data_IF_392963551431
#
_entry.id   IF_392963551431
#
_cell.length_a   1.000
_cell.length_b   1.000
_cell.length_c   1.000
_cell.angle_alpha   90.00
_cell.angle_beta   90.00
_cell.angle_gamma   90.00
#
_symmetry.space_group_name_H-M   'P 1'
#
loop_
_entity.id
_entity.type
_entity.pdbx_description
1 polymer ?
#
# COMPACT_ATOMS: atom_id res chain seq x y z
N UNK A 1 0.27 -3.74 -10.78
CA UNK A 1 1.59 -2.80 -9.97
C UNK A 1 1.57 -2.48 -8.33
N UNK A 2 2.15 -3.09 -7.58
CA UNK A 2 2.93 -2.99 -6.35
C UNK A 2 3.44 -1.91 -5.78
N UNK A 3 3.01 -1.55 -4.59
CA UNK A 3 3.77 -0.74 -3.92
C UNK A 3 4.13 -0.96 -2.34
N UNK A 4 4.95 -0.78 -1.68
CA UNK A 4 5.02 -0.68 -0.34
C UNK A 4 5.41 0.38 0.40
N UNK A 5 5.23 0.89 1.39
CA UNK A 5 6.08 1.77 2.09
C UNK A 5 5.91 1.61 3.76
N UNK A 6 7.19 1.53 4.07
CA UNK A 6 7.37 2.08 6.01
C UNK A 6 7.20 3.22 6.39
N UNK A 7 6.13 3.51 6.93
CA UNK A 7 6.46 4.70 8.06
C UNK A 7 6.24 4.79 9.06
N UNK A 8 7.13 5.48 9.39
CA UNK A 8 6.95 5.98 11.10
C UNK A 8 5.95 6.82 11.38
N UNK A 9 4.51 6.13 12.17
CA UNK A 9 3.46 7.04 12.72
C UNK A 9 4.17 7.26 14.55
N UNK A 10 4.26 8.87 14.43
CA UNK A 10 4.64 9.55 15.65
C UNK A 10 3.02 8.85 16.94
N UNK A 11 1.64 9.96 15.69
CA UNK A 11 0.48 8.90 16.61
C UNK A 11 -0.15 8.36 15.91
N UNK A 12 -1.31 8.22 15.96
CA UNK A 12 -2.47 7.28 15.53
C UNK A 12 -3.78 8.01 15.44
N UNK A 13 -3.80 9.37 15.55
CA UNK A 13 -5.01 10.07 16.07
C UNK A 13 -5.72 10.20 14.22
N UNK A 14 -6.47 11.30 14.45
CA UNK A 14 -7.71 11.53 12.88
C UNK A 14 -6.40 11.91 11.83
N UNK A 15 -5.54 12.74 12.28
CA UNK A 15 -5.29 13.03 11.92
C UNK A 15 -3.69 12.72 10.67
N UNK A 16 -3.57 11.71 11.40
CA UNK A 16 -2.17 11.38 11.09
C UNK A 16 -2.45 9.88 10.20
N UNK A 17 -1.49 9.41 9.35
CA UNK A 17 -1.69 8.97 8.16
C UNK A 17 -2.52 7.53 7.84
N UNK A 18 -2.58 6.82 9.94
CA UNK A 18 -3.27 5.61 10.10
C UNK A 18 -4.51 6.35 9.86
N UNK A 19 -4.76 7.27 11.04
CA UNK A 19 -6.85 7.61 10.85
C UNK A 19 -7.03 8.35 9.84
N UNK A 20 -6.00 8.62 8.51
CA UNK A 20 -6.74 9.14 7.38
C UNK A 20 -7.03 7.67 6.65
N UNK A 21 -5.82 7.06 6.70
CA UNK A 21 -6.05 5.06 6.04
C UNK A 21 -8.03 4.57 6.29
N UNK A 22 -7.99 4.48 8.07
CA UNK A 22 -8.99 4.03 8.53
C UNK A 22 -10.39 5.12 7.93
N UNK A 23 -10.17 6.44 8.04
CA UNK A 23 -11.44 7.26 7.53
C UNK A 23 -11.83 7.41 6.16
N UNK A 24 -10.23 6.99 5.20
CA UNK A 24 -11.05 6.66 3.66
C UNK A 24 -11.44 5.07 3.53
N UNK A 25 -10.85 3.89 4.26
CA UNK A 25 -11.49 3.00 4.21
C UNK A 25 -13.09 2.83 5.15
N UNK A 26 -13.33 3.32 5.56
CA UNK A 26 -14.54 3.24 6.32
C UNK A 26 -15.70 4.10 5.45
N UNK A 27 -15.43 5.14 4.49
CA UNK A 27 -16.26 5.84 2.82
C UNK A 27 -16.12 5.29 1.72
N UNK A 28 -15.38 4.36 1.73
CA UNK A 28 -14.92 4.03 0.24
C UNK A 28 -15.70 3.44 -0.31
N UNK A 29 -15.89 3.64 -1.85
CA UNK A 29 -16.95 2.90 -2.51
C UNK A 29 -15.76 1.75 -3.29
N UNK A 30 -15.69 1.00 -3.17
CA UNK A 30 -15.06 -0.13 -3.61
C UNK A 30 -15.62 -0.96 -4.92
N UNK A 31 -17.24 -0.50 -4.97
CA UNK A 31 -17.88 -1.03 -6.23
C UNK A 31 -17.72 -0.49 -7.65
N UNK A 32 -17.35 0.79 -7.84
CA UNK A 32 -17.35 1.35 -8.95
C UNK A 32 -16.05 2.04 -9.35
N UNK A 33 -15.90 2.10 -10.69
CA UNK A 33 -13.98 2.78 -10.74
C UNK A 33 -14.03 4.10 -10.58
N UNK A 34 -14.67 4.93 -10.35
CA UNK A 34 -14.72 5.73 -9.60
C UNK A 34 -14.18 6.43 -8.35
N UNK A 35 -14.74 4.99 -7.24
CA UNK A 35 -14.52 5.06 -6.07
C UNK A 35 -13.11 4.25 -5.88
N UNK A 36 -12.97 3.13 -6.71
CA UNK A 36 -11.64 2.51 -6.38
C UNK A 36 -10.43 3.70 -7.08
N UNK A 37 -10.48 4.79 -8.14
CA UNK A 37 -9.82 5.63 -8.62
C UNK A 37 -9.49 6.83 -7.07
N UNK A 38 -10.62 7.21 -6.61
CA UNK A 38 -10.79 8.15 -5.82
C UNK A 38 -9.94 7.22 -4.44
N UNK A 39 -10.13 6.17 -4.14
CA UNK A 39 -9.24 5.43 -2.80
C UNK A 39 -7.88 5.34 -3.10
N UNK A 40 -7.15 5.38 -4.69
CA UNK A 40 -5.68 4.90 -5.05
C UNK A 40 -5.22 6.52 -4.67
N UNK A 41 -6.06 7.54 -5.35
CA UNK A 41 -6.03 8.69 -5.28
C UNK A 41 -5.43 9.56 -4.02
N UNK A 42 -6.50 9.04 -3.13
CA UNK A 42 -6.29 9.71 -1.69
C UNK A 42 -5.31 9.28 -1.51
N UNK A 43 -5.34 7.43 -1.11
CA UNK A 43 -3.67 6.91 -0.81
C UNK A 43 -2.68 7.23 -0.80
N UNK A 44 -2.74 7.49 -1.79
CA UNK A 44 -0.89 7.71 -2.81
C UNK A 44 -0.93 9.29 -2.45
N UNK A 45 -2.06 10.04 -2.15
CA UNK A 45 -1.65 11.60 -1.52
C UNK A 45 -1.44 11.69 0.10
N UNK A 46 -2.25 10.62 0.49
CA UNK A 46 -1.37 10.57 2.02
C UNK A 46 -0.64 10.31 2.24
N UNK A 47 0.34 9.40 1.34
CA UNK A 47 1.55 8.89 1.58
C UNK A 47 2.69 9.58 1.23
N UNK A 48 2.53 11.18 0.17
CA UNK A 48 2.92 11.60 -0.10
C UNK A 48 3.29 13.05 0.93
N UNK A 49 1.83 13.42 1.26
CA UNK A 49 2.15 14.48 2.31
C UNK A 49 3.12 13.35 4.00
N UNK A 50 3.05 12.20 3.94
CA UNK A 50 3.92 11.44 5.06
C UNK A 50 5.69 11.56 4.63
N UNK A 51 5.73 12.10 3.43
CA UNK A 51 7.41 11.38 2.58
C UNK A 51 7.92 11.96 4.21
N UNK A 52 8.35 12.47 4.77
CA UNK A 52 9.16 12.99 6.30
C UNK A 52 9.32 11.84 7.13
N UNK A 53 8.18 10.95 6.98
CA UNK A 53 8.02 9.99 7.99
C UNK A 53 8.15 8.23 6.85
N UNK A 54 8.80 8.30 5.98
CA UNK A 54 9.08 7.13 5.35
C UNK A 54 10.10 6.57 5.61
N UNK A 55 10.54 5.36 5.49
CA UNK A 55 11.22 4.45 6.51
C UNK A 55 12.24 3.62 5.50
N UNK A 56 11.14 3.01 4.31
CA UNK A 56 11.43 2.09 3.27
C UNK A 56 10.56 1.83 2.46
N UNK A 57 10.80 1.45 1.45
CA UNK A 57 10.07 1.14 0.52
C UNK A 57 10.30 -0.02 -0.44
N UNK A 58 9.74 -0.33 -1.31
CA UNK A 58 9.52 -1.14 -2.78
C UNK A 58 8.29 -0.85 -3.55
N UNK A 59 8.61 -1.42 -4.87
CA UNK A 59 8.19 -1.18 -6.18
C UNK A 59 8.01 -2.32 -6.78
N UNK A 60 6.73 -3.05 -7.36
CA UNK A 60 7.01 -4.05 -8.69
C UNK A 60 5.78 -4.02 -9.48
N UNK A 61 6.36 -4.44 -10.35
CA UNK A 61 5.33 -4.60 -11.69
C UNK A 61 5.29 -5.34 -12.19
N UNK A 62 4.10 -6.31 -12.00
CA UNK A 62 3.95 -7.70 -12.69
C UNK A 62 3.50 -7.41 -14.26
N UNK A 63 3.96 -7.82 -15.05
CA UNK A 63 3.43 -7.90 -16.30
C UNK A 63 2.85 -9.13 -16.78
N UNK A 64 1.67 -8.60 -17.04
CA UNK A 64 0.84 -10.27 -17.12
C UNK A 64 -0.51 -10.04 -18.35
N UNK A 65 -0.79 -10.86 -19.05
CA UNK A 65 -1.70 -10.55 -19.91
C UNK A 65 -1.44 -9.91 -21.31
N UNK A 66 0.01 -10.14 -22.04
CA UNK A 66 -0.10 -10.20 -23.61
C UNK A 66 -0.97 -10.30 -24.62
N UNK A 67 -1.74 -11.38 -23.97
CA UNK A 67 -2.47 -11.66 -25.21
C UNK A 67 -3.90 -11.63 -24.99
N UNK A 68 -4.41 -10.65 -24.64
CA UNK A 68 -5.91 -10.30 -24.52
C UNK A 68 -6.78 -10.98 -23.77
N UNK A 69 -6.01 -11.77 -22.50
CA UNK A 69 -7.21 -12.04 -22.21
C UNK A 69 -7.59 -11.89 -20.56
N UNK A 70 -8.66 -10.91 -20.24
CA UNK A 70 -8.62 -9.77 -18.51
C UNK A 70 -8.51 -11.02 -17.78
N UNK A 71 -8.83 -11.91 -17.86
CA UNK A 71 -9.40 -13.27 -16.44
C UNK A 71 -7.55 -13.48 -16.78
N UNK A 72 -7.17 -13.24 -17.02
CA UNK A 72 -5.57 -13.72 -16.57
C UNK A 72 -4.95 -12.51 -15.77
N UNK A 73 -5.43 -10.98 -16.02
CA UNK A 73 -4.82 -10.04 -15.42
C UNK A 73 -5.50 -10.35 -13.49
N UNK A 74 -6.95 -10.47 -13.66
CA UNK A 74 -7.76 -10.71 -12.32
C UNK A 74 -6.98 -11.70 -11.86
N UNK A 75 -6.75 -12.72 -12.21
CA UNK A 75 -6.45 -13.93 -11.52
C UNK A 75 -5.35 -13.94 -10.97
N UNK A 76 -4.17 -12.91 -11.83
CA UNK A 76 -2.63 -12.94 -11.38
C UNK A 76 -2.92 -11.68 -10.14
N UNK A 77 -3.57 -10.49 -10.25
CA UNK A 77 -3.43 -10.00 -9.36
C UNK A 77 -4.19 -10.42 -8.17
N UNK A 78 -5.34 -11.39 -7.66
CA UNK A 78 -5.89 -11.77 -6.81
C UNK A 78 -5.03 -12.96 -6.47
N UNK A 79 -4.07 -13.83 -6.91
CA UNK A 79 -3.00 -14.23 -6.38
C UNK A 79 -1.92 -13.39 -5.54
N UNK A 80 -1.54 -12.42 -6.46
CA UNK A 80 -0.26 -11.43 -5.72
C UNK A 80 -0.98 -10.39 -4.45
N UNK A 81 -2.36 -10.93 -4.69
CA UNK A 81 -3.30 -9.94 -3.38
C UNK A 81 -2.96 -10.95 -1.97
N UNK A 82 -3.55 -12.25 -2.39
CA UNK A 82 -3.73 -12.89 -1.50
C UNK A 82 -1.95 -13.37 -0.85
N UNK A 83 -1.12 -13.54 -1.45
CA UNK A 83 0.23 -13.69 -1.18
C UNK A 83 0.65 -12.27 0.06
N UNK A 84 0.29 -11.10 -0.52
CA UNK A 84 0.31 -9.91 0.50
C UNK A 84 -0.83 -10.07 1.39
N UNK A 85 -1.88 -10.22 1.73
CA UNK A 85 -2.28 -10.41 2.74
C UNK A 85 -2.11 -11.36 3.50
N UNK A 86 -1.73 -12.81 3.13
CA UNK A 86 -1.21 -13.78 4.19
C UNK A 86 0.32 -13.33 4.46
N UNK A 87 0.49 -12.19 4.61
CA UNK A 87 1.76 -11.63 5.40
C UNK A 87 1.35 -11.13 6.76
N UNK A 88 -0.28 -10.16 6.30
CA UNK A 88 -0.63 -9.62 7.08
C UNK A 88 -1.79 -10.48 8.53
N UNK A 89 -1.86 -11.26 7.81
CA UNK A 89 -2.67 -12.15 8.75
C UNK A 89 -2.24 -13.20 9.65
N UNK A 90 -0.39 -13.36 9.09
CA UNK A 90 0.49 -14.08 9.52
C UNK A 90 1.02 -13.27 10.88
N UNK A 91 0.49 -12.33 10.92
CA UNK A 91 0.94 -10.78 11.84
C UNK A 91 -0.16 -10.89 13.41
N UNK A 92 -1.54 -10.78 12.79
CA UNK A 92 -2.91 -11.45 13.53
C UNK A 92 -2.91 -12.28 14.22
N UNK A 93 -2.52 -13.26 14.03
CA UNK A 93 -2.40 -14.42 15.15
C UNK A 93 -1.44 -14.56 16.49
N UNK A 94 -1.47 -13.36 16.70
CA UNK A 94 -0.45 -12.44 18.29
C UNK A 94 1.00 -12.56 18.05
N UNK A 95 1.45 -11.74 16.42
CA UNK A 95 2.47 -11.63 16.63
C UNK A 95 3.19 -10.05 17.06
N UNK A 96 2.30 -9.22 16.67
CA UNK A 96 2.46 -7.82 17.06
C UNK A 96 2.12 -7.33 18.64
N UNK A 97 3.25 -6.84 19.15
CA UNK A 97 3.11 -6.55 20.29
C UNK A 97 1.80 -5.00 20.96
N UNK A 98 0.70 -5.82 21.91
CA UNK A 98 -0.28 -4.55 21.72
C UNK A 98 0.28 -3.64 23.18
N UNK A 99 0.77 -2.29 22.50
CA UNK A 99 1.57 -1.26 23.84
C UNK A 99 0.68 -0.06 23.87
N UNK A 100 -0.33 -0.34 23.74
CA UNK A 100 -1.73 0.50 23.99
C UNK A 100 -2.34 1.51 22.10
N UNK A 101 -3.26 1.87 22.12
CA UNK A 101 -3.55 2.64 21.69
C UNK A 101 -3.28 4.27 21.33
N UNK A 102 -2.99 4.50 20.14
CA UNK A 102 -2.11 6.09 19.93
C UNK A 102 -0.52 6.18 20.63
N UNK A 103 0.10 4.62 20.53
CA UNK A 103 1.46 4.90 20.96
C UNK A 103 2.26 4.84 19.28
N UNK A 104 3.42 5.89 19.26
CA UNK A 104 4.42 5.98 18.25
C UNK A 104 4.60 4.21 17.58
N UNK A 105 4.48 4.08 16.58
CA UNK A 105 4.76 2.40 15.96
C UNK A 105 4.94 2.83 14.16
N UNK A 106 5.58 1.70 13.92
CA UNK A 106 5.76 1.84 12.26
C UNK A 106 4.28 0.80 11.63
N UNK A 107 4.18 1.53 10.58
CA UNK A 107 3.44 1.08 9.60
C UNK A 107 3.72 0.74 8.17
N UNK A 108 3.31 -0.60 7.88
CA UNK A 108 3.54 -0.71 6.14
C UNK A 108 2.11 -0.50 5.42
N UNK A 109 2.17 0.18 4.53
CA UNK A 109 1.18 0.75 3.96
C UNK A 109 1.38 -0.22 2.28
N UNK A 110 0.75 -0.81 1.66
CA UNK A 110 0.29 -1.46 0.45
C UNK A 110 -0.14 -1.17 -0.57
N UNK A 111 0.06 -0.51 -1.78
CA UNK A 111 -1.10 -0.07 -2.42
C UNK A 111 -0.55 -1.15 -3.87
N UNK A 112 -1.53 -2.14 -4.34
CA UNK A 112 -1.79 -2.34 -5.41
C UNK A 112 -2.75 -2.33 -6.17
N UNK A 113 -2.61 -2.03 -8.02
CA UNK A 113 -3.62 -1.88 -8.34
C UNK A 113 -3.18 -2.41 -9.61
N UNK A 114 -4.58 -3.26 -10.31
CA UNK A 114 -4.49 -3.97 -11.86
C UNK A 114 -4.39 -2.40 -12.63
N UNK A 115 -4.00 -2.35 -13.99
CA UNK A 115 -3.83 -1.84 -14.97
C UNK A 115 -3.85 -2.08 -16.19
N UNK A 116 -4.84 -2.17 -16.75
CA UNK A 116 -4.76 -2.07 -18.69
C UNK A 116 -3.61 -1.91 -19.05
N UNK A 117 -2.37 -0.33 -19.08
CA UNK A 117 -1.24 0.19 -19.50
C UNK A 117 -0.90 0.45 -18.09
N UNK A 118 0.02 -0.74 -17.65
CA UNK A 118 1.03 -0.65 -16.49
C UNK A 118 2.69 -0.66 -17.10
N UNK A 119 2.90 0.67 -16.71
CA UNK A 119 4.40 1.22 -17.12
C UNK A 119 5.25 0.29 -16.03
N UNK A 120 6.57 0.00 -16.10
CA UNK A 120 7.67 -0.50 -15.55
C UNK A 120 7.53 0.70 -14.11
N UNK A 121 6.96 0.48 -13.05
CA UNK A 121 7.88 1.50 -11.52
C UNK A 121 8.91 1.54 -11.78
N UNK A 122 9.73 2.02 -11.07
CA UNK A 122 11.09 3.16 -10.89
C UNK A 122 11.46 1.75 -9.78
N UNK A 123 12.41 1.01 -9.40
CA UNK A 123 13.26 0.18 -8.33
C UNK A 123 13.87 1.37 -7.26
N UNK A 124 12.97 1.10 -6.52
CA UNK A 124 12.99 1.83 -4.99
C UNK A 124 14.81 2.02 -4.46
N UNK A 125 15.84 2.85 -4.97
CA UNK A 125 16.72 3.11 -4.04
C UNK A 125 16.99 3.84 -3.19
N UNK A 126 15.98 5.21 -2.84
CA UNK A 126 15.87 6.45 -2.48
C UNK A 126 14.41 7.33 -2.23
N UNK A 127 14.35 8.15 -1.69
CA UNK A 127 12.99 8.95 -1.71
C UNK A 127 12.41 9.64 -2.87
N UNK A 128 13.34 9.47 -3.94
CA UNK A 128 13.02 10.16 -5.24
C UNK A 128 12.51 9.08 -6.26
N UNK A 129 13.09 7.88 -6.14
CA UNK A 129 12.60 6.60 -6.86
C UNK A 129 10.90 6.47 -6.23
N UNK A 130 11.13 6.39 -5.16
CA UNK A 130 9.72 6.11 -3.76
C UNK A 130 8.83 7.71 -4.55
N UNK A 131 9.14 9.04 -4.14
CA UNK A 131 8.39 10.11 -4.84
C UNK A 131 7.60 9.24 -6.05
N UNK A 132 8.35 9.22 -7.52
CA UNK A 132 8.27 8.80 -8.30
C UNK A 132 7.34 7.70 -8.49
N UNK A 133 7.46 6.70 -7.94
CA UNK A 133 6.56 5.67 -7.83
C UNK A 133 5.19 5.55 -7.47
N UNK A 134 5.03 6.68 -6.02
CA UNK A 134 3.69 6.43 -5.76
C UNK A 134 2.83 7.84 -6.75
N UNK A 135 3.60 8.56 -7.40
CA UNK A 135 3.18 9.94 -8.46
C UNK A 135 2.70 9.18 -9.77
N UNK A 136 3.49 8.19 -9.96
CA UNK A 136 3.22 7.08 -10.93
C UNK A 136 1.75 6.54 -11.43
N UNK A 137 1.79 5.81 -9.88
CA UNK A 137 1.01 4.98 -9.82
C UNK A 137 -1.00 5.58 -9.81
N UNK A 138 -0.34 6.98 -9.03
CA UNK A 138 -1.50 7.65 -8.84
C UNK A 138 -2.07 8.30 -9.94
N UNK A 139 -0.49 8.67 -11.11
CA UNK A 139 -1.58 9.27 -12.03
C UNK A 139 -1.58 8.58 -13.13
N UNK A 140 -1.32 7.50 -13.49
CA UNK A 140 -1.82 5.95 -14.49
C UNK A 140 -3.54 5.13 -13.99
N UNK A 141 -3.32 4.89 -12.63
CA UNK A 141 -4.65 4.89 -12.06
C UNK A 141 -5.96 6.31 -12.22
N UNK A 142 -5.56 7.47 -12.48
CA UNK A 142 -6.49 8.08 -12.53
C UNK A 142 -7.41 7.95 -13.89
N UNK A 143 -6.38 7.86 -15.26
CA UNK A 143 -7.04 7.39 -16.65
C UNK A 143 -7.79 6.74 -16.28
N UNK A 144 -9.52 7.13 -16.70
CA UNK A 144 -10.60 6.46 -17.16
C UNK A 144 -10.23 5.22 -18.11
N UNK A 145 -10.55 3.92 -17.56
CA UNK A 145 -10.88 2.74 -18.00
C UNK A 145 -9.66 2.28 -17.79
N UNK A 146 -8.64 2.75 -17.23
CA UNK A 146 -7.23 2.37 -17.07
C UNK A 146 -7.26 1.69 -15.46
N UNK A 147 -7.77 1.64 -14.58
CA UNK A 147 -7.91 0.76 -13.51
C UNK A 147 -8.86 -0.09 -14.03
N UNK A 148 -8.36 -1.56 -13.44
CA UNK A 148 -9.04 -2.64 -13.67
C UNK A 148 -9.62 -3.04 -12.21
N UNK A 149 -8.56 -3.04 -11.33
CA UNK A 149 -8.93 -3.23 -9.84
C UNK A 149 -7.91 -2.30 -8.74
N UNK A 150 -8.38 -2.44 -7.56
CA UNK A 150 -7.35 -1.69 -6.87
C UNK A 150 -7.49 -2.36 -5.06
N UNK A 151 -6.67 -2.51 -4.02
CA UNK A 151 -6.50 -2.44 -3.08
C UNK A 151 -5.42 -1.83 -2.25
N UNK A 152 -5.62 -1.35 -0.97
CA UNK A 152 -4.82 -0.84 0.21
C UNK A 152 -5.19 -1.54 1.01
N UNK A 153 -4.24 -1.88 1.53
CA UNK A 153 -3.54 -2.72 2.97
C UNK A 153 -2.77 -2.27 3.87
N UNK A 154 -3.06 -2.28 5.15
CA UNK A 154 -1.83 -1.21 6.06
C UNK A 154 -2.03 -2.15 7.44
N UNK A 155 -0.59 -2.04 7.91
CA UNK A 155 -0.48 -2.93 9.24
C UNK A 155 0.52 -2.11 9.94
N UNK A 156 0.30 -2.21 11.61
CA UNK A 156 -0.73 -2.47 12.08
C UNK A 156 -1.91 -2.40 12.00
N UNK A 157 -2.86 -3.16 11.46
CA UNK A 157 -4.95 -2.74 11.41
C UNK A 157 -5.51 -2.45 13.26
N UNK A 158 -5.59 -3.22 13.94
CA UNK A 158 -5.66 -3.15 15.57
C UNK A 158 -5.20 -1.30 15.93
N UNK A 159 -5.75 -0.72 16.32
CA UNK A 159 -5.27 0.37 17.02
C UNK A 159 -4.13 0.26 18.10
N UNK A 160 -4.59 -0.86 19.17
CA UNK A 160 -3.47 -1.26 20.11
C UNK A 160 -1.98 -2.13 19.51
N UNK A 161 -1.65 -2.40 18.12
CA UNK A 161 -0.90 -3.47 18.02
C UNK A 161 0.00 -2.52 17.49
N UNK A 162 1.24 -3.08 17.58
CA UNK A 162 2.36 -1.77 17.08
C UNK A 162 4.00 -2.71 16.27
N UNK A 163 4.31 -2.04 15.63
CA UNK A 163 5.02 -2.68 15.01
C UNK A 163 6.90 -2.15 14.89
N UNK A 164 7.87 -2.67 15.58
CA UNK A 164 8.89 -2.07 15.33
C UNK A 164 9.53 -1.70 14.36
N UNK A 165 10.98 -0.95 14.13
CA UNK A 165 11.39 -1.15 13.12
C UNK A 165 12.21 -2.55 12.67
N UNK A 166 12.64 -3.32 13.66
CA UNK A 166 13.60 -4.66 13.31
C UNK A 166 12.13 -5.56 12.72
N UNK A 167 11.39 -5.34 13.26
CA UNK A 167 9.86 -6.26 12.85
C UNK A 167 9.54 -5.82 11.59
N UNK A 168 10.00 -4.40 10.76
CA UNK A 168 9.14 -3.98 9.66
C UNK A 168 10.76 -5.16 8.58
N UNK A 169 11.95 -4.44 8.61
CA UNK A 169 12.73 -5.31 8.05
C UNK A 169 12.76 -7.17 8.09
N UNK A 170 12.29 -7.77 9.42
CA UNK A 170 12.06 -8.81 10.04
C UNK A 170 10.98 -9.47 8.64
N UNK A 171 10.38 -8.96 9.10
CA UNK A 171 8.84 -9.31 8.04
C UNK A 171 8.61 -9.15 6.71
N UNK A 172 9.17 -8.07 6.13
CA UNK A 172 9.16 -7.42 4.96
C UNK A 172 10.53 -7.26 4.51
N UNK A 173 11.17 -8.19 4.36
CA UNK A 173 12.87 -8.85 3.86
C UNK A 173 13.29 -7.44 2.74
N UNK A 174 12.19 -7.92 1.87
CA UNK A 174 12.01 -7.15 0.55
C UNK A 174 12.70 -5.67 0.58
N UNK A 175 11.84 -4.68 1.15
CA UNK A 175 11.64 -3.18 1.73
C UNK A 175 13.48 -2.45 1.60
N UNK A 176 13.34 -1.70 0.86
CA UNK A 176 14.76 -1.08 1.05
C UNK A 176 14.66 -0.09 1.74
N UNK A 177 15.62 0.43 2.74
CA UNK A 177 15.80 1.40 3.64
C UNK A 177 16.00 2.86 2.79
N UNK A 178 15.32 4.09 3.27
CA UNK A 178 15.41 5.20 2.02
C UNK A 178 16.38 6.26 2.38
#
# INVERSE_FOLDING_TARGET
MLLQVAVYCGDRGPNSLYGRLNNLAAGADTWSEEGLRNLVQETTLALLRSEEDWVAGRSETFQKGMLGKSNDVESAFNQALLKERAKFEEENTGRLKRVGANKPSYMIVTVMVALRDAPNLPTIRGLDEMRSALAMTSARASIEENLLAAEVLWTPEDPEDSLTREEVFLKFPELIDL
#
